data_IF_776575397157
#
_entry.id   IF_776575397157
#
_cell.length_a   1.000
_cell.length_b   1.000
_cell.length_c   1.000
_cell.angle_alpha   90.00
_cell.angle_beta   90.00
_cell.angle_gamma   90.00
#
_symmetry.space_group_name_H-M   'P 1'
#
loop_
_entity.id
_entity.type
_entity.pdbx_description
1 polymer ?
#
# COMPACT_ATOMS: atom_id res chain seq x y z
N UNK A 1 -13.19 8.10 11.33
CA UNK A 1 -13.68 7.46 10.37
C UNK A 1 -12.36 7.23 9.21
N UNK A 2 -11.79 6.24 8.44
CA UNK A 2 -10.76 6.41 7.97
C UNK A 2 -11.14 6.85 6.50
N UNK A 3 -10.03 7.27 5.65
CA UNK A 3 -10.10 7.96 4.21
C UNK A 3 -9.14 6.98 3.40
N UNK A 4 -9.22 6.07 2.20
CA UNK A 4 -9.22 5.12 1.86
C UNK A 4 -9.04 5.51 0.55
N UNK A 5 -7.98 6.00 -0.13
CA UNK A 5 -7.52 6.23 -1.63
C UNK A 5 -7.57 5.12 -2.49
N UNK A 6 -8.49 4.86 -3.23
CA UNK A 6 -8.49 3.46 -4.16
C UNK A 6 -8.01 3.67 -5.64
N UNK A 7 -7.06 3.30 -6.04
CA UNK A 7 -6.11 3.35 -7.32
C UNK A 7 -6.96 2.55 -8.64
N UNK A 8 -7.54 2.83 -9.48
CA UNK A 8 -8.48 2.40 -10.39
C UNK A 8 -7.63 2.63 -11.81
N UNK A 9 -7.41 1.12 -12.78
CA UNK A 9 -6.80 1.43 -14.11
C UNK A 9 -8.67 0.97 -14.74
N UNK A 10 -9.50 0.43 -14.45
CA UNK A 10 -10.52 -0.12 -14.65
C UNK A 10 -10.39 -1.80 -15.12
N UNK A 11 -8.98 -2.31 -14.84
CA UNK A 11 -8.84 -3.71 -14.56
C UNK A 11 -9.57 -4.15 -13.69
N UNK A 12 -9.69 -5.92 -14.18
CA UNK A 12 -9.64 -6.57 -13.13
C UNK A 12 -9.31 -6.69 -11.92
N UNK A 13 -7.53 -6.54 -11.77
CA UNK A 13 -6.60 -6.39 -10.75
C UNK A 13 -6.87 -5.24 -9.88
N UNK A 14 -7.77 -4.27 -10.39
CA UNK A 14 -7.77 -2.40 -9.65
C UNK A 14 -9.25 -2.66 -9.27
N UNK A 15 -10.17 -3.44 -9.90
CA UNK A 15 -11.54 -3.86 -9.31
C UNK A 15 -11.48 -4.80 -8.08
N UNK A 16 -10.68 -5.82 -8.22
CA UNK A 16 -10.18 -7.01 -7.29
C UNK A 16 -9.96 -6.20 -6.34
N UNK A 17 -9.22 -5.41 -6.18
CA UNK A 17 -8.17 -4.27 -4.82
C UNK A 17 -9.36 -3.83 -4.28
N UNK A 18 -10.54 -2.90 -5.07
CA UNK A 18 -11.57 -2.16 -4.02
C UNK A 18 -12.07 -3.28 -3.89
N UNK A 19 -13.05 -4.42 -4.14
CA UNK A 19 -13.39 -5.33 -3.10
C UNK A 19 -12.73 -5.91 -2.23
N UNK A 20 -11.42 -6.05 -2.44
CA UNK A 20 -10.36 -6.53 -0.99
C UNK A 20 -10.82 -5.21 0.55
N UNK A 21 -10.55 -4.18 -0.22
CA UNK A 21 -10.25 -3.32 0.65
C UNK A 21 -11.69 -2.63 1.29
N UNK A 22 -13.04 -3.01 0.28
CA UNK A 22 -14.16 -2.70 0.79
C UNK A 22 -14.67 -3.92 2.17
N UNK A 23 -14.11 -5.13 1.99
CA UNK A 23 -14.37 -6.36 3.32
C UNK A 23 -13.27 -5.68 4.19
N UNK A 24 -12.02 -5.38 3.68
CA UNK A 24 -11.10 -4.86 4.75
C UNK A 24 -11.52 -4.01 5.70
N UNK A 25 -12.17 -3.20 5.26
CA UNK A 25 -12.98 -2.01 5.88
C UNK A 25 -14.51 -2.24 6.34
N UNK A 26 -14.78 -3.54 6.15
CA UNK A 26 -16.43 -3.73 6.08
C UNK A 26 -17.12 -3.10 7.80
N UNK A 27 -16.39 -3.31 8.68
CA UNK A 27 -16.67 -3.25 9.97
C UNK A 27 -16.37 -1.71 10.84
N UNK A 28 -15.98 -0.73 9.70
CA UNK A 28 -15.22 0.45 10.55
C UNK A 28 -16.16 1.78 9.58
N UNK A 29 -16.49 3.10 9.46
CA UNK A 29 -16.85 3.96 8.86
C UNK A 29 -15.68 4.10 8.10
N UNK A 30 -15.61 4.81 6.69
CA UNK A 30 -14.98 4.76 5.43
C UNK A 30 -15.10 5.49 4.83
N UNK A 31 -14.35 6.65 4.21
CA UNK A 31 -14.58 7.38 3.20
C UNK A 31 -13.64 7.20 1.71
N UNK A 32 -14.11 6.30 0.72
CA UNK A 32 -13.57 6.17 -0.37
C UNK A 32 -13.65 6.36 -1.27
N UNK A 33 -12.19 6.98 -1.68
CA UNK A 33 -12.20 7.87 -3.24
C UNK A 33 -11.07 7.25 -4.03
N UNK A 34 -11.78 6.82 -5.12
CA UNK A 34 -12.15 6.15 -6.26
C UNK A 34 -10.89 7.32 -7.27
N UNK A 35 -9.59 6.92 -7.62
CA UNK A 35 -9.02 7.93 -7.86
C UNK A 35 -8.40 7.09 -9.56
N UNK A 36 -8.67 7.56 -10.83
CA UNK A 36 -8.20 7.46 -11.90
C UNK A 36 -7.27 8.53 -12.41
N UNK A 37 -6.28 7.79 -12.54
CA UNK A 37 -4.69 8.69 -13.54
C UNK A 37 -4.57 8.28 -14.76
N UNK A 38 -4.52 9.47 -15.33
CA UNK A 38 -4.40 9.30 -16.84
C UNK A 38 -3.16 9.84 -17.59
N UNK A 39 -2.05 9.50 -18.27
CA UNK A 39 -0.93 10.53 -18.56
C UNK A 39 -1.17 11.20 -19.28
N UNK A 40 -0.43 12.57 -19.05
CA UNK A 40 -0.83 13.58 -19.91
C UNK A 40 0.90 13.36 -20.95
N UNK A 41 0.09 13.22 -22.40
CA UNK A 41 0.90 13.05 -23.87
C UNK A 41 1.51 14.87 -24.38
N UNK A 42 2.71 14.58 -23.73
CA UNK A 42 3.33 15.82 -24.34
C UNK A 42 3.73 16.29 -25.46
N UNK A 43 3.08 15.42 -26.60
CA UNK A 43 2.59 15.74 -28.51
C UNK A 43 1.23 16.48 -28.71
N UNK A 44 0.99 16.57 -27.95
CA UNK A 44 -0.57 17.40 -28.48
C UNK A 44 -0.36 18.91 -28.09
N UNK A 45 -0.03 19.36 -29.53
CA UNK A 45 -0.47 20.82 -29.96
C UNK A 45 -1.71 21.34 -28.88
N UNK A 46 -1.89 22.64 -29.61
CA UNK A 46 -3.22 23.66 -29.62
C UNK A 46 -4.23 22.44 -29.48
N UNK A 47 -4.60 21.38 -30.18
CA UNK A 47 -5.55 20.65 -29.78
C UNK A 47 -6.24 20.18 -28.15
N UNK A 48 -4.45 19.94 -27.10
CA UNK A 48 -4.72 19.08 -26.51
C UNK A 48 -5.67 19.32 -24.95
N UNK A 49 -6.35 20.74 -24.57
CA UNK A 49 -6.87 21.01 -23.73
C UNK A 49 -8.23 20.50 -24.48
N UNK A 50 -8.66 20.23 -25.74
CA UNK A 50 -10.24 19.58 -25.87
C UNK A 50 -9.92 18.24 -25.55
N UNK A 51 -8.88 17.43 -26.24
CA UNK A 51 -8.84 16.23 -25.71
C UNK A 51 -8.59 15.58 -24.04
N UNK A 52 -8.46 16.26 -23.41
CA UNK A 52 -8.22 16.23 -21.99
C UNK A 52 -9.64 16.45 -21.59
N UNK A 53 -10.06 17.39 -21.95
CA UNK A 53 -11.77 17.37 -21.41
C UNK A 53 -12.48 16.42 -21.77
N UNK A 54 -12.22 16.07 -22.96
CA UNK A 54 -13.17 14.51 -23.88
C UNK A 54 -12.88 13.50 -23.04
N UNK A 55 -11.74 13.19 -23.01
CA UNK A 55 -11.04 11.97 -21.77
C UNK A 55 -11.40 12.45 -20.58
N UNK A 56 -11.43 13.44 -19.86
CA UNK A 56 -11.84 13.72 -18.12
C UNK A 56 -12.99 13.02 -18.48
N UNK A 57 -14.19 13.73 -19.03
CA UNK A 57 -15.66 13.43 -18.95
C UNK A 57 -15.83 12.03 -19.25
N UNK A 58 -14.89 10.97 -20.70
CA UNK A 58 -15.21 10.03 -20.62
C UNK A 58 -14.77 9.21 -19.41
N UNK A 59 -13.72 9.41 -18.49
CA UNK A 59 -13.25 8.84 -17.10
C UNK A 59 -13.77 9.32 -16.05
N UNK A 60 -14.46 10.09 -15.69
CA UNK A 60 -15.41 10.50 -14.90
C UNK A 60 -17.08 9.47 -14.78
N UNK A 61 -17.38 9.06 -16.11
CA UNK A 61 -18.56 8.84 -16.16
C UNK A 61 -18.14 7.47 -16.43
N UNK A 62 -16.96 6.82 -16.45
CA UNK A 62 -16.43 5.80 -16.15
C UNK A 62 -16.33 5.17 -14.19
N UNK A 63 -15.57 6.44 -13.71
CA UNK A 63 -15.84 6.25 -12.32
C UNK A 63 -17.21 6.04 -11.37
N UNK A 64 -17.99 6.80 -12.16
CA UNK A 64 -19.67 6.89 -12.06
C UNK A 64 -19.84 5.40 -12.21
N UNK A 65 -19.82 5.04 -13.33
CA UNK A 65 -20.06 3.41 -13.72
C UNK A 65 -19.09 2.52 -12.76
N UNK A 66 -18.60 2.72 -12.28
CA UNK A 66 -17.39 1.33 -11.20
C UNK A 66 -17.95 1.96 -9.85
N UNK A 67 -18.53 3.19 -9.62
CA UNK A 67 -19.15 3.49 -8.13
C UNK A 67 -20.45 2.90 -7.78
N UNK A 68 -21.19 2.99 -9.09
CA UNK A 68 -22.29 2.14 -9.07
C UNK A 68 -22.35 0.66 -9.13
N UNK A 69 -21.69 0.30 -9.99
CA UNK A 69 -21.43 -1.31 -9.81
C UNK A 69 -20.87 -1.35 -8.54
N UNK A 70 -19.51 -0.87 -7.21
CA UNK A 70 -19.58 -1.51 -6.37
C UNK A 70 -20.16 -1.63 -4.88
N UNK A 71 -21.47 -0.33 -5.60
CA UNK A 71 -22.14 -0.02 -4.53
C UNK A 71 -23.50 -0.91 -4.61
N UNK A 72 -24.10 -1.06 -5.87
CA UNK A 72 -25.21 -2.39 -6.07
C UNK A 72 -25.02 -3.56 -5.19
N UNK A 73 -23.92 -3.95 -4.78
CA UNK A 73 -23.83 -5.21 -3.13
C UNK A 73 -24.02 -4.52 -2.11
N UNK A 74 -24.82 -4.91 -0.98
CA UNK A 74 -24.70 -4.69 0.21
C UNK A 74 -23.58 -3.63 0.64
N UNK A 75 -23.27 -3.08 0.90
CA UNK A 75 -22.42 -2.02 1.25
C UNK A 75 -22.81 -1.70 2.80
N UNK A 76 -22.36 -0.96 3.72
CA UNK A 76 -22.31 -0.75 4.95
C UNK A 76 -22.46 1.05 4.60
N UNK A 77 -23.72 1.29 5.83
CA UNK A 77 -24.80 2.73 5.19
C UNK A 77 -23.92 3.63 5.76
N UNK A 78 -22.49 3.53 6.25
CA UNK A 78 -21.53 3.99 7.08
C UNK A 78 -19.86 4.54 6.40
N UNK A 79 -20.55 3.60 4.81
CA UNK A 79 -19.36 3.85 3.83
C UNK A 79 -20.04 4.75 2.64
N UNK A 80 -18.56 5.96 2.41
CA UNK A 80 -19.02 6.71 1.75
C UNK A 80 -18.20 6.55 0.09
N UNK A 81 -18.89 7.41 -0.85
CA UNK A 81 -17.70 7.19 -1.97
C UNK A 81 -17.47 8.13 -3.22
N UNK A 82 -16.42 8.71 -2.96
CA UNK A 82 -16.24 9.61 -4.08
C UNK A 82 -15.28 9.56 -5.28
N UNK A 83 -15.19 10.18 -6.37
CA UNK A 83 -14.48 10.17 -7.19
C UNK A 83 -13.85 10.91 -7.30
N UNK A 84 -12.39 10.77 -8.10
CA UNK A 84 -11.44 11.91 -8.14
C UNK A 84 -10.53 11.51 -9.76
N UNK A 85 -10.07 12.59 -10.44
CA UNK A 85 -9.61 12.45 -12.01
C UNK A 85 -8.44 12.90 -11.71
N UNK A 86 -7.49 12.89 -12.23
CA UNK A 86 -5.84 13.30 -12.14
C UNK A 86 -5.19 13.10 -13.53
N UNK A 87 -4.74 14.11 -13.70
CA UNK A 87 -3.42 14.23 -14.97
C UNK A 87 -2.01 13.93 -14.28
N UNK A 88 -1.49 13.22 -15.20
CA UNK A 88 -0.09 13.18 -14.92
C UNK A 88 0.50 11.50 -14.67
N UNK A 89 1.71 11.69 -13.97
CA UNK A 89 2.16 10.58 -13.28
C UNK A 89 1.66 9.59 -11.92
N UNK A 90 0.97 9.07 -12.01
CA UNK A 90 0.63 7.99 -10.69
C UNK A 90 1.23 8.33 -9.88
N UNK A 91 2.11 7.57 -9.23
CA UNK A 91 3.00 8.24 -8.37
C UNK A 91 3.13 9.65 -7.51
N UNK A 92 2.70 10.34 -8.69
CA UNK A 92 3.39 12.08 -8.37
C UNK A 92 1.85 12.74 -7.92
N UNK A 93 0.42 12.30 -8.80
CA UNK A 93 -0.97 12.54 -9.01
C UNK A 93 -1.01 12.14 -7.04
N UNK A 94 -0.54 10.54 -6.45
CA UNK A 94 -0.68 10.52 -5.14
C UNK A 94 0.10 11.42 -4.30
N UNK A 95 1.57 11.51 -4.67
CA UNK A 95 1.77 12.00 -4.02
C UNK A 95 1.18 13.77 -3.53
N UNK A 96 0.74 14.21 -4.46
CA UNK A 96 0.17 15.62 -4.23
C UNK A 96 -1.12 15.39 -3.46
N UNK A 97 -1.49 14.66 -3.77
CA UNK A 97 -3.21 13.86 -3.20
C UNK A 97 -2.42 13.90 -1.59
N UNK A 98 -2.14 13.30 -1.77
CA UNK A 98 -1.87 12.85 0.05
C UNK A 98 -0.83 14.06 0.85
N UNK A 99 -0.58 14.96 0.26
CA UNK A 99 -0.08 16.50 0.95
C UNK A 99 -1.47 17.57 1.16
N UNK A 100 -2.55 16.92 -0.10
CA UNK A 100 -3.39 18.00 0.18
C UNK A 100 -4.76 17.49 0.73
N UNK A 101 -4.65 16.36 1.13
CA UNK A 101 -5.56 15.57 2.25
C UNK A 101 -4.94 14.32 2.70
N UNK A 102 -5.21 14.60 3.85
CA UNK A 102 -4.79 13.39 4.86
C UNK A 102 -5.84 11.59 4.63
N UNK A 103 -4.76 10.81 3.73
CA UNK A 103 -5.60 9.29 3.49
C UNK A 103 -4.52 8.63 4.42
N UNK A 104 -5.71 7.68 5.22
CA UNK A 104 -4.50 6.14 6.01
C UNK A 104 -4.44 4.98 5.41
N UNK A 105 -4.63 4.95 3.98
CA UNK A 105 -4.04 4.41 3.28
C UNK A 105 -4.81 4.52 1.68
N UNK A 106 -3.70 4.15 0.58
CA UNK A 106 -3.89 3.90 -0.67
C UNK A 106 -3.87 2.88 -1.06
N UNK A 107 -4.68 2.34 -1.66
CA UNK A 107 -4.71 0.94 -1.95
C UNK A 107 -4.50 0.59 -3.92
N UNK A 108 -3.99 -0.20 -4.14
CA UNK A 108 -3.28 -0.49 -5.48
C UNK A 108 -3.70 -1.78 -5.61
N UNK A 109 -4.00 -2.34 -7.10
CA UNK A 109 -4.15 -4.25 -7.17
C UNK A 109 -2.53 -3.81 -8.39
N UNK A 110 -2.07 -5.59 -7.74
CA UNK A 110 -1.07 -5.92 -8.74
C UNK A 110 -0.97 -7.07 -9.41
N UNK A 111 -1.10 -6.66 -10.81
CA UNK A 111 -1.24 -7.85 -11.90
C UNK A 111 0.05 -8.76 -11.75
N UNK A 112 -0.24 -10.28 -11.43
CA UNK A 112 0.62 -11.55 -10.90
C UNK A 112 1.61 -11.36 -11.82
N UNK A 113 2.64 -11.91 -11.62
CA UNK A 113 3.64 -11.94 -12.78
C UNK A 113 3.52 -12.60 -14.20
N UNK A 114 3.68 -11.78 -15.50
CA UNK A 114 4.31 -12.29 -16.52
C UNK A 114 3.30 -10.80 -17.78
N UNK A 115 2.75 -9.54 -16.90
CA UNK A 115 2.60 -8.58 -18.06
C UNK A 115 2.94 -7.36 -18.14
N UNK A 116 2.97 -6.84 -17.04
CA UNK A 116 3.52 -5.86 -16.64
C UNK A 116 4.42 -4.94 -15.79
N UNK A 117 5.25 -5.17 -16.36
CA UNK A 117 6.49 -4.68 -15.29
C UNK A 117 6.56 -3.45 -14.82
N UNK A 118 4.96 -2.93 -14.91
CA UNK A 118 4.74 -1.39 -14.54
C UNK A 118 3.90 -1.37 -13.28
N UNK A 119 3.63 -2.10 -12.60
CA UNK A 119 2.91 -2.24 -11.50
C UNK A 119 3.92 -2.33 -10.22
N UNK A 120 5.02 -3.48 -10.18
CA UNK A 120 5.60 -3.29 -9.49
C UNK A 120 6.76 -1.86 -9.34
N UNK A 121 6.80 -1.47 -10.18
CA UNK A 121 7.39 0.34 -10.02
C UNK A 121 6.38 1.02 -9.56
N UNK A 122 4.65 1.18 -9.82
CA UNK A 122 4.02 1.81 -9.51
C UNK A 122 3.83 1.75 -7.93
N UNK A 123 3.41 0.89 -7.37
CA UNK A 123 3.69 0.36 -6.24
C UNK A 123 4.77 1.40 -5.03
N UNK A 124 5.88 0.70 -5.92
CA UNK A 124 6.87 0.90 -5.09
C UNK A 124 7.22 2.45 -5.53
N UNK A 125 6.66 3.37 -6.28
CA UNK A 125 7.17 4.59 -6.62
C UNK A 125 5.98 5.75 -5.21
N UNK A 126 4.80 5.00 -4.90
CA UNK A 126 4.00 5.16 -4.32
C UNK A 126 4.40 5.28 -2.68
N UNK A 127 5.09 4.14 -2.36
CA UNK A 127 5.68 3.21 -1.01
C UNK A 127 6.51 4.52 -0.97
N UNK A 128 7.43 4.81 -1.84
CA UNK A 128 8.53 5.71 -1.57
C UNK A 128 8.48 7.44 -1.46
N UNK A 129 7.14 7.88 -2.47
CA UNK A 129 7.04 9.15 -2.03
C UNK A 129 6.05 9.59 -1.52
N UNK A 130 4.95 8.62 -1.60
CA UNK A 130 3.48 9.04 -0.54
C UNK A 130 3.89 8.83 0.75
N UNK A 131 3.68 9.97 1.77
CA UNK A 131 3.17 9.69 3.32
C UNK A 131 2.08 9.34 3.55
N UNK A 132 1.49 8.25 3.38
CA UNK A 132 0.89 6.95 3.58
C UNK A 132 0.84 5.82 4.09
N UNK A 133 0.28 5.21 4.65
CA UNK A 133 0.14 3.60 3.91
C UNK A 133 -0.36 3.14 3.00
N UNK A 134 0.69 2.00 2.36
CA UNK A 134 0.31 1.45 1.05
C UNK A 134 -0.43 -0.01 0.92
N UNK A 135 -1.19 -0.15 0.96
CA UNK A 135 -1.58 -1.68 0.61
C UNK A 135 -1.70 -2.12 -0.98
N UNK A 136 -0.96 -3.09 -1.55
CA UNK A 136 -1.01 -3.66 -2.51
C UNK A 136 -1.35 -4.83 -2.26
N UNK A 137 -2.41 -5.31 -3.49
CA UNK A 137 -3.48 -6.16 -3.43
C UNK A 137 -3.33 -7.01 -4.68
N UNK A 138 -2.61 -8.37 -4.37
CA UNK A 138 -2.59 -9.12 -5.75
C UNK A 138 -3.96 -9.84 -6.04
N UNK A 139 -3.65 -10.00 -7.92
CA UNK A 139 -4.86 -10.41 -8.63
C UNK A 139 -5.46 -11.95 -7.70
N UNK A 140 -4.38 -12.60 -7.32
CA UNK A 140 -4.90 -14.07 -6.54
C UNK A 140 -5.48 -13.53 -5.40
N UNK A 141 -5.42 -12.58 -4.47
CA UNK A 141 -5.59 -12.84 -3.27
C UNK A 141 -7.38 -12.84 -2.94
N UNK A 142 -7.20 -14.17 -1.74
CA UNK A 142 -8.50 -14.38 -1.65
C UNK A 142 -8.87 -13.35 -0.82
N UNK A 143 -10.35 -13.14 -0.98
CA UNK A 143 -11.49 -11.97 -0.50
C UNK A 143 -12.43 -12.85 0.80
N UNK A 144 -11.67 -12.83 1.95
CA UNK A 144 -12.34 -13.45 3.08
C UNK A 144 -12.10 -12.86 4.16
N UNK A 145 -12.31 -13.01 5.18
CA UNK A 145 -11.94 -12.38 6.69
C UNK A 145 -10.76 -12.49 7.09
N UNK A 146 -9.74 -11.48 7.32
CA UNK A 146 -8.79 -11.18 7.57
C UNK A 146 -8.32 -12.23 9.23
N UNK A 147 -7.76 -13.54 9.52
CA UNK A 147 -7.29 -13.90 10.25
C UNK A 147 -6.17 -14.02 10.84
N UNK A 148 -5.03 -14.21 9.61
CA UNK A 148 -3.43 -14.30 9.56
C UNK A 148 -2.84 -13.29 9.33
N UNK A 149 -2.19 -12.22 9.99
CA UNK A 149 -1.03 -11.29 10.18
C UNK A 149 -0.14 -11.47 10.54
N UNK A 150 0.87 -11.01 9.26
CA UNK A 150 2.36 -11.28 9.36
C UNK A 150 3.14 -9.92 9.44
N UNK A 151 3.81 -9.29 10.52
CA UNK A 151 4.63 -8.35 10.37
C UNK A 151 6.10 -8.70 10.38
N UNK A 152 6.53 -8.32 9.20
CA UNK A 152 8.05 -8.90 9.12
C UNK A 152 8.87 -7.66 9.37
N UNK A 153 9.40 -8.14 10.46
CA UNK A 153 10.33 -6.84 11.45
C UNK A 153 11.84 -6.92 11.75
N UNK A 154 12.47 -6.15 11.62
CA UNK A 154 13.79 -6.42 12.23
C UNK A 154 13.72 -5.25 13.86
N UNK A 155 12.57 -4.69 14.27
CA UNK A 155 12.62 -4.14 14.84
C UNK A 155 12.82 -2.85 15.07
N UNK A 156 14.37 -2.77 14.62
CA UNK A 156 15.18 -1.54 14.65
C UNK A 156 14.12 -0.42 13.19
N UNK A 157 13.08 -1.09 12.65
CA UNK A 157 12.80 0.23 11.55
C UNK A 157 11.37 0.34 12.25
N UNK A 158 11.09 -0.12 13.34
CA UNK A 158 10.00 1.11 14.23
C UNK A 158 10.91 2.49 14.97
N UNK A 159 10.52 3.27 14.63
CA UNK A 159 10.50 4.20 15.23
C UNK A 159 9.98 5.34 15.71
N UNK A 160 9.03 5.38 15.18
CA UNK A 160 7.42 5.90 15.56
C UNK A 160 6.77 4.67 16.22
N UNK A 161 5.58 4.55 17.65
CA UNK A 161 4.62 3.79 17.46
C UNK A 161 3.27 4.19 16.33
N UNK A 162 3.16 5.65 16.12
CA UNK A 162 2.25 5.60 15.47
C UNK A 162 2.35 5.09 14.13
N UNK A 163 3.32 4.69 13.54
CA UNK A 163 3.64 3.67 12.33
C UNK A 163 2.48 2.31 12.88
N UNK A 164 2.68 2.06 13.71
CA UNK A 164 1.95 0.73 14.11
C UNK A 164 0.49 0.69 14.58
N UNK A 165 -0.44 1.86 14.69
CA UNK A 165 -1.26 2.66 14.61
C UNK A 165 -2.68 2.06 13.62
N UNK A 166 -2.30 1.70 12.74
CA UNK A 166 -2.79 1.08 11.65
C UNK A 166 -3.17 -0.17 11.98
N UNK A 167 -1.99 -1.20 12.33
CA UNK A 167 -1.76 -2.41 11.94
C UNK A 167 -2.89 -3.10 13.55
N UNK A 168 -2.28 -2.03 14.72
CA UNK A 168 -3.00 -2.81 15.86
C UNK A 168 -4.64 -2.65 15.34
N UNK A 169 -4.75 -1.61 15.03
CA UNK A 169 -6.18 -1.02 14.82
C UNK A 169 -7.03 -2.34 13.99
N UNK A 170 -6.46 -3.11 13.00
CA UNK A 170 -6.62 -3.82 12.11
C UNK A 170 -6.86 -5.48 12.87
N UNK A 171 -5.44 -5.31 13.69
CA UNK A 171 -5.37 -6.87 14.29
C UNK A 171 -6.19 -7.16 15.19
N UNK A 172 -6.78 -5.89 15.93
CA UNK A 172 -8.22 -5.71 17.31
C UNK A 172 -9.27 -6.06 16.39
N UNK A 173 -9.79 -4.76 14.99
CA UNK A 173 -11.01 -5.45 14.78
C UNK A 173 -11.34 -6.21 14.30
N UNK A 174 -10.39 -7.07 13.73
CA UNK A 174 -10.94 -8.16 13.30
C UNK A 174 -10.51 -9.52 13.95
N UNK A 175 -10.04 -9.22 15.23
CA UNK A 175 -9.25 -10.44 16.11
C UNK A 175 -8.54 -11.06 14.92
N UNK A 176 -7.98 -10.79 14.90
CA UNK A 176 -7.01 -11.56 14.13
C UNK A 176 -5.34 -11.87 14.64
N UNK A 177 -5.07 -13.07 14.41
CA UNK A 177 -3.85 -13.57 14.99
C UNK A 177 -2.21 -12.93 14.35
N UNK A 178 -1.66 -11.84 15.27
CA UNK A 178 -0.21 -11.19 14.82
C UNK A 178 1.04 -11.96 14.94
N UNK A 179 1.58 -12.20 13.74
CA UNK A 179 3.03 -13.16 14.16
C UNK A 179 3.84 -12.00 13.65
N UNK A 180 4.89 -11.94 14.76
CA UNK A 180 6.18 -11.00 14.41
C UNK A 180 7.54 -11.65 13.59
N UNK A 181 7.47 -11.19 12.78
CA UNK A 181 8.50 -12.55 11.77
C UNK A 181 9.94 -11.16 12.02
N UNK A 182 10.63 -12.51 11.89
CA UNK A 182 12.13 -11.90 12.22
C UNK A 182 13.14 -12.86 11.73
N UNK A 183 13.95 -12.65 10.17
CA UNK A 183 15.06 -13.15 9.78
C UNK A 183 16.20 -12.49 10.11
N UNK A 184 16.56 -13.80 10.75
CA UNK A 184 18.26 -13.43 11.53
C UNK A 184 19.28 -13.70 10.70
N UNK A 185 20.58 -12.91 10.25
CA UNK A 185 21.08 -13.46 9.02
C UNK A 185 22.66 -13.92 9.96
N UNK A 186 22.84 -15.63 9.77
CA UNK A 186 24.18 -16.34 10.33
C UNK A 186 25.22 -15.44 10.22
N UNK A 187 25.82 -15.47 11.50
CA UNK A 187 27.12 -14.98 11.71
C UNK A 187 27.03 -13.68 11.64
N UNK A 188 26.18 -12.73 11.78
CA UNK A 188 26.17 -11.82 12.03
C UNK A 188 25.32 -10.60 13.65
N UNK A 189 26.19 -10.79 14.97
CA UNK A 189 24.79 -10.88 15.79
C UNK A 189 25.01 -9.28 15.93
N UNK A 190 25.56 -8.25 15.47
CA UNK A 190 25.28 -6.73 15.61
C UNK A 190 23.90 -6.67 14.93
N UNK A 191 23.66 -7.77 13.84
CA UNK A 191 22.20 -7.09 13.78
C UNK A 191 21.12 -7.87 13.99
N UNK A 192 21.13 -8.32 15.31
CA UNK A 192 19.89 -9.00 16.12
C UNK A 192 19.64 -7.41 16.93
N UNK A 193 18.26 -7.47 16.74
CA UNK A 193 17.50 -6.05 17.50
C UNK A 193 17.88 -6.39 18.94
N UNK A 194 17.92 -4.92 19.12
CA UNK A 194 18.52 -4.38 20.88
C UNK A 194 17.16 -4.79 21.54
N UNK A 195 17.28 -5.08 22.69
CA UNK A 195 15.93 -5.63 24.05
C UNK A 195 15.67 -4.13 23.77
N UNK A 196 15.88 -3.34 23.80
CA UNK A 196 14.94 -1.83 23.93
C UNK A 196 14.26 -1.90 22.70
N UNK A 197 14.97 -1.98 21.43
CA UNK A 197 13.86 -1.94 20.02
C UNK A 197 12.93 -3.14 20.43
N UNK A 198 12.97 -4.45 20.78
CA UNK A 198 11.78 -5.92 21.04
C UNK A 198 11.03 -5.20 21.93
N UNK A 199 11.23 -4.08 23.32
CA UNK A 199 9.98 -4.17 24.12
C UNK A 199 9.48 -2.95 23.52
N UNK A 200 9.90 -1.84 22.46
CA UNK A 200 8.96 -0.87 21.92
C UNK A 200 7.95 -1.30 21.05
N UNK A 201 8.58 -2.24 20.58
CA UNK A 201 7.44 -2.64 19.18
C UNK A 201 6.34 -3.50 20.28
N UNK A 202 6.98 -4.52 21.27
CA UNK A 202 5.65 -5.30 22.14
C UNK A 202 5.07 -4.25 23.19
N UNK A 203 5.37 -3.17 23.31
CA UNK A 203 4.83 -2.33 23.93
C UNK A 203 3.96 -1.78 22.95
N UNK A 204 4.31 -1.20 21.87
CA UNK A 204 3.06 -0.75 20.95
C UNK A 204 2.47 -1.74 20.74
N UNK A 205 2.57 -2.87 20.87
CA UNK A 205 1.29 -3.67 20.14
C UNK A 205 0.80 -4.74 21.39
N UNK A 206 1.36 -4.22 22.73
CA UNK A 206 0.58 -4.74 23.76
C UNK A 206 -0.80 -5.46 23.67
N UNK A 207 -1.97 -4.23 22.99
CA UNK A 207 -3.39 -4.80 23.60
C UNK A 207 -3.33 -6.04 22.35
N UNK A 208 -2.58 -6.33 20.98
CA UNK A 208 -2.77 -7.29 20.41
C UNK A 208 -2.00 -8.77 20.93
N UNK A 209 -3.21 -9.91 20.43
CA UNK A 209 -2.27 -11.23 20.84
C UNK A 209 -1.24 -11.62 19.60
N UNK A 210 -0.14 -11.44 20.19
CA UNK A 210 1.00 -11.72 18.83
C UNK A 210 1.53 -12.89 19.49
N UNK A 211 2.38 -13.65 18.20
CA UNK A 211 3.41 -14.74 18.15
C UNK A 211 4.98 -14.31 17.76
N UNK A 212 5.39 -14.73 18.12
CA UNK A 212 7.00 -15.03 17.63
C UNK A 212 7.26 -15.48 16.31
N UNK A 213 8.24 -15.81 15.80
CA UNK A 213 8.87 -16.76 14.86
C UNK A 213 10.11 -16.05 13.99
N UNK A 214 11.06 -16.63 14.39
CA UNK A 214 12.36 -16.24 13.78
C UNK A 214 13.06 -17.53 13.12
N UNK A 215 13.41 -16.70 11.60
CA UNK A 215 14.10 -17.62 10.42
C UNK A 215 15.46 -17.39 10.47
N UNK A 216 16.10 -17.86 10.38
CA UNK A 216 17.38 -17.87 9.86
C UNK A 216 18.11 -18.22 8.58
N UNK A 217 18.53 -16.79 7.88
CA UNK A 217 18.78 -17.04 6.31
C UNK A 217 19.74 -15.87 6.07
N UNK A 218 20.26 -16.20 5.11
CA UNK A 218 21.34 -14.90 4.33
C UNK A 218 20.77 -13.79 4.18
N UNK A 219 19.52 -14.33 3.43
CA UNK A 219 18.40 -13.50 2.42
C UNK A 219 17.17 -13.20 3.05
N UNK A 220 16.93 -12.12 3.49
CA UNK A 220 15.63 -11.46 3.93
C UNK A 220 14.10 -11.70 2.94
N UNK A 221 14.33 -11.84 1.97
CA UNK A 221 13.33 -12.25 1.02
C UNK A 221 13.12 -13.40 0.86
N UNK A 222 14.17 -14.50 0.48
CA UNK A 222 14.14 -15.88 0.63
C UNK A 222 13.53 -16.23 2.23
N UNK A 223 13.88 -16.05 3.37
CA UNK A 223 13.24 -16.20 4.38
C UNK A 223 11.30 -16.10 4.74
N UNK A 224 11.27 -14.60 3.77
CA UNK A 224 9.65 -14.66 4.11
C UNK A 224 9.09 -15.56 3.02
N UNK A 225 9.42 -15.80 1.86
CA UNK A 225 8.90 -16.67 0.85
C UNK A 225 9.21 -18.33 1.62
N UNK A 226 10.16 -18.26 2.48
CA UNK A 226 9.86 -19.41 2.97
C UNK A 226 8.96 -19.78 3.93
N UNK A 227 8.61 -18.65 4.75
CA UNK A 227 7.63 -18.54 5.56
C UNK A 227 6.22 -18.78 5.08
N UNK A 228 5.65 -17.77 4.34
CA UNK A 228 4.42 -17.95 3.30
C UNK A 228 4.32 -18.91 2.29
N UNK A 229 5.80 -20.10 2.32
CA UNK A 229 5.55 -21.53 1.81
C UNK A 229 4.48 -22.53 2.62
N UNK A 230 4.96 -22.23 3.81
CA UNK A 230 4.80 -23.24 5.06
C UNK A 230 3.59 -22.74 5.72
N UNK A 231 3.43 -21.87 5.88
CA UNK A 231 1.98 -21.03 6.66
C UNK A 231 0.86 -20.18 6.30
N UNK A 232 -0.36 -20.41 6.25
CA UNK A 232 -1.11 -19.39 5.89
C UNK A 232 -1.45 -18.21 6.29
N UNK A 233 -0.96 -17.27 5.16
CA UNK A 233 -1.01 -15.43 5.61
C UNK A 233 -2.28 -14.68 4.91
N UNK A 234 -2.99 -13.83 5.48
CA UNK A 234 -3.65 -13.28 4.70
C UNK A 234 -3.47 -11.79 4.73
N UNK A 235 -2.65 -11.40 5.44
CA UNK A 235 -1.92 -9.89 5.25
C UNK A 235 -0.10 -10.03 5.57
N UNK A 236 0.28 -9.74 4.81
CA UNK A 236 2.23 -9.15 4.91
C UNK A 236 1.84 -7.85 5.64
N UNK A 237 2.50 -7.28 6.24
CA UNK A 237 2.72 -6.23 7.14
C UNK A 237 4.14 -5.71 6.89
N UNK A 238 5.03 -4.70 6.28
CA UNK A 238 6.05 -4.43 6.60
C UNK A 238 6.21 -2.81 6.86
N UNK A 239 7.36 -2.57 7.10
CA UNK A 239 7.77 -0.58 7.55
C UNK A 239 9.42 -0.60 6.84
N UNK A 240 8.97 0.04 5.25
CA UNK A 240 9.82 0.66 4.52
C UNK A 240 10.81 1.34 4.53
N UNK A 241 11.87 1.32 5.23
CA UNK A 241 13.28 1.87 5.60
C UNK A 241 14.44 1.75 4.43
N UNK A 242 14.88 3.50 4.44
CA UNK A 242 16.07 3.62 3.63
C UNK A 242 16.93 2.67 3.87
N UNK A 243 17.18 1.60 4.66
CA UNK A 243 18.18 0.68 4.91
C UNK A 243 17.77 -0.57 5.11
N UNK A 244 16.28 -1.02 4.98
CA UNK A 244 15.86 -1.96 5.63
C UNK A 244 15.35 -3.17 4.27
N UNK A 245 15.03 -3.92 4.31
CA UNK A 245 13.86 -5.26 4.06
C UNK A 245 13.46 -4.33 2.26
N UNK A 246 12.42 -3.52 2.24
CA UNK A 246 12.13 -2.71 1.13
C UNK A 246 13.14 -2.32 0.24
N UNK A 247 14.22 -1.65 1.09
CA UNK A 247 15.11 -1.23 0.12
C UNK A 247 15.96 -2.40 -0.55
N UNK A 248 16.79 -3.10 -0.05
CA UNK A 248 17.21 -4.50 -0.97
C UNK A 248 15.98 -5.34 -1.64
N UNK A 249 14.29 -5.46 -1.26
CA UNK A 249 13.65 -5.60 -2.30
C UNK A 249 13.68 -4.25 -3.74
N UNK A 250 13.90 -2.97 -3.63
CA UNK A 250 13.22 -2.14 -4.16
C UNK A 250 14.94 -1.82 -5.02
N UNK A 251 16.36 -2.07 -4.33
CA UNK A 251 17.50 -1.97 -5.02
C UNK A 251 18.03 -2.88 -5.84
N UNK A 252 17.62 -4.06 -5.91
CA UNK A 252 18.30 -5.36 -6.33
C UNK A 252 17.70 -5.74 -8.24
N UNK A 253 18.37 -5.38 -9.23
CA UNK A 253 17.35 -4.59 -10.49
C UNK A 253 16.75 -5.88 -11.06
N UNK A 254 17.60 -7.29 -10.66
CA UNK A 254 17.00 -8.96 -11.30
C UNK A 254 15.74 -9.04 -10.31
N UNK A 255 15.82 -8.89 -9.05
CA UNK A 255 14.77 -9.32 -8.15
C UNK A 255 13.52 -8.12 -7.84
N UNK A 256 13.59 -7.09 -8.45
CA UNK A 256 12.96 -6.14 -8.55
C UNK A 256 11.64 -6.48 -9.79
N UNK A 257 11.48 -7.34 -10.40
CA UNK A 257 10.67 -8.02 -10.94
C UNK A 257 9.84 -9.50 -10.77
N UNK A 258 10.71 -9.72 -9.59
CA UNK A 258 10.33 -11.11 -8.79
C UNK A 258 9.91 -10.80 -7.57
N UNK A 259 10.41 -9.87 -6.87
CA UNK A 259 10.09 -9.53 -5.34
C UNK A 259 8.81 -9.23 -5.00
N UNK A 260 8.26 -7.91 -6.19
CA UNK A 260 7.33 -7.30 -6.18
C UNK A 260 5.75 -7.27 -6.69
N UNK A 261 5.60 -8.83 -6.82
CA UNK A 261 4.70 -9.69 -6.77
C UNK A 261 4.13 -10.17 -5.95
N UNK A 262 3.47 -9.60 -4.93
CA UNK A 262 3.06 -10.03 -3.57
C UNK A 262 2.09 -11.76 -3.62
N UNK A 263 2.48 -12.84 -3.16
CA UNK A 263 1.91 -13.70 -3.05
C UNK A 263 0.67 -13.49 -2.25
N UNK A 264 0.64 -13.02 -1.25
CA UNK A 264 -0.25 -12.38 -0.32
C UNK A 264 -0.41 -11.02 -0.26
N UNK A 265 -1.75 -10.07 0.04
CA UNK A 265 -1.79 -8.85 0.40
C UNK A 265 -0.60 -8.41 0.83
N UNK A 266 -0.10 -7.27 0.91
CA UNK A 266 1.28 -6.13 1.57
C UNK A 266 0.77 -5.00 1.62
N UNK A 267 0.82 -4.99 3.24
CA UNK A 267 0.53 -3.73 3.78
C UNK A 267 2.05 -3.14 4.13
N UNK A 268 2.46 -2.18 3.38
CA UNK A 268 3.42 -0.86 3.46
C UNK A 268 3.05 -0.01 4.36
N UNK A 269 3.70 0.15 5.94
CA UNK A 269 3.31 1.16 6.71
C UNK A 269 3.92 2.08 6.54
N UNK A 270 3.59 3.32 6.67
CA UNK A 270 4.40 4.41 6.72
C UNK A 270 5.27 4.68 8.18
N UNK A 271 6.32 5.22 8.02
CA UNK A 271 7.23 5.26 9.09
C UNK A 271 7.21 6.96 9.14
N UNK A 272 6.63 7.80 10.01
CA UNK A 272 6.79 9.24 10.43
C UNK A 272 8.30 10.39 10.47
N UNK A 273 8.98 8.91 10.84
CA UNK A 273 10.63 9.26 10.69
C UNK A 273 11.48 9.76 10.09
N UNK A 274 10.79 8.55 8.89
CA UNK A 274 11.51 9.45 7.43
C UNK A 274 11.39 10.36 6.60
N UNK A 275 10.28 11.39 7.10
CA UNK A 275 9.89 12.22 6.72
C UNK A 275 10.80 13.98 7.05
N UNK A 276 11.66 13.54 8.51
CA UNK A 276 12.43 14.41 8.33
C UNK A 276 13.49 14.03 8.14
N UNK A 277 14.09 13.38 7.47
CA UNK A 277 15.70 13.08 7.09
C UNK A 277 15.30 13.29 5.52
N UNK A 278 14.06 13.04 4.76
CA UNK A 278 14.22 13.47 3.40
C UNK A 278 15.39 14.91 2.99
N UNK A 279 16.34 14.61 2.36
CA UNK A 279 17.30 15.40 1.75
C UNK A 279 16.39 16.58 0.97
N UNK A 280 16.57 17.88 0.87
CA UNK A 280 15.43 18.97 0.56
C UNK A 280 15.87 19.09 -0.94
N UNK A 281 16.29 18.37 -1.73
CA UNK A 281 17.51 18.59 -2.83
C UNK A 281 16.69 17.62 -4.06
N UNK A 282 14.87 18.25 -4.63
CA UNK A 282 14.92 17.47 -5.75
C UNK A 282 13.84 18.67 -6.06
N UNK A 283 13.94 19.42 -6.74
CA UNK A 283 13.17 20.23 -7.63
C UNK A 283 12.47 19.47 -8.80
N UNK A 284 11.16 18.79 -8.22
CA UNK A 284 10.77 18.18 -9.40
C UNK A 284 9.52 18.95 -10.11
N UNK A 285 9.99 19.55 -10.98
CA UNK A 285 8.83 19.86 -11.62
C UNK A 285 7.49 19.82 -12.69
N UNK A 286 7.09 18.53 -11.74
CA UNK A 286 6.20 17.53 -11.99
C UNK A 286 4.89 18.06 -11.06
N UNK A 287 4.25 19.08 -11.91
CA UNK A 287 2.58 19.87 -12.22
C UNK A 287 1.53 18.54 -12.14
N UNK A 288 1.22 17.67 -11.43
CA UNK A 288 0.39 16.99 -11.43
C UNK A 288 -1.07 17.58 -11.60
N UNK A 289 -2.15 17.88 -12.24
CA UNK A 289 -3.28 18.44 -12.21
C UNK A 289 -4.28 17.66 -11.63
N UNK A 290 -4.98 17.94 -10.55
CA UNK A 290 -6.08 17.13 -9.75
C UNK A 290 -7.13 17.81 -10.06
N UNK A 291 -8.20 17.37 -10.47
CA UNK A 291 -9.91 17.50 -10.71
C UNK A 291 -10.44 16.67 -9.94
N UNK A 292 -11.06 17.71 -8.69
CA UNK A 292 -11.78 16.60 -7.25
C UNK A 292 -13.31 17.49 -9.00
N UNK A 293 -14.00 16.00 -8.23
CA UNK A 293 -15.33 15.50 -8.98
C UNK A 293 -16.00 15.73 -7.76
N UNK A 294 -17.21 17.13 -7.84
CA UNK A 294 -18.04 17.17 -6.49
C UNK A 294 -19.21 16.83 -7.09
N UNK A 295 -20.23 15.64 -6.43
CA UNK A 295 -21.22 15.40 -6.96
C UNK A 295 -21.99 15.35 -5.60
#
# INVERSE_FOLDING_TARGET
MYKVLLLTDFSAASQHAIAYAQTLFDDVSTDFCLLHVFPLEPELGYGSAFLLADERETTEKSLEKLQQTITQQPVPAYHTYRNMVAVGELDGAVAQLVKQEAFDAVVVGATGAGQSKLFGSVATGIIRRGKTNVLVIPASAAIRPLKQVVLATNYQSVNDAESLVMLKELVSRKAAQLTLLTIEKPGKPDQKPSEVDQLYVEHALEATQNDEYIIRDEDVQHGIDAYLDTHTVDLLVMIPHHKSVVDVLLNNSVTRSVAFNPRVPLLALYDTALADKAPTSAKSDDESILFPTYF
#
